data_IF_576738197268
#
_entry.id   IF_576738197268
#
_cell.length_a   1.000
_cell.length_b   1.000
_cell.length_c   1.000
_cell.angle_alpha   90.00
_cell.angle_beta   90.00
_cell.angle_gamma   90.00
#
_symmetry.space_group_name_H-M   'P 1'
#
loop_
_entity.id
_entity.type
_entity.pdbx_description
1 polymer ?
#
# COMPACT_ATOMS: atom_id res chain seq x y z
N UNK A 1 -69.38 22.13 8.15
CA UNK A 1 -68.71 23.26 8.66
C UNK A 1 -67.20 23.17 8.85
N UNK A 2 -66.00 23.84 8.22
CA UNK A 2 -66.04 25.34 7.25
C UNK A 2 -64.01 24.95 7.42
N UNK A 3 -63.89 25.57 6.83
CA UNK A 3 -62.74 26.42 6.98
C UNK A 3 -61.39 25.94 5.75
N UNK A 4 -61.20 26.22 4.57
CA UNK A 4 -60.58 26.29 3.14
C UNK A 4 -59.66 28.25 3.72
N UNK A 5 -58.10 27.44 3.16
CA UNK A 5 -57.32 28.67 2.78
C UNK A 5 -55.98 28.52 3.47
N UNK A 6 -55.12 27.93 2.34
CA UNK A 6 -53.95 28.24 0.81
C UNK A 6 -53.06 29.07 1.11
N UNK A 7 -51.93 28.57 0.89
CA UNK A 7 -51.29 29.02 -0.07
C UNK A 7 -49.97 29.57 0.13
N UNK A 8 -48.80 29.50 -0.72
CA UNK A 8 -47.53 30.28 -0.70
C UNK A 8 -46.14 29.54 -0.38
N UNK A 9 -45.04 29.35 -1.09
CA UNK A 9 -44.22 29.61 -2.64
C UNK A 9 -43.66 29.31 -3.48
N UNK A 10 -43.49 28.28 -3.90
CA UNK A 10 -42.95 28.42 -5.45
C UNK A 10 -41.78 29.54 -5.18
N UNK A 11 -40.26 29.02 -5.41
CA UNK A 11 -39.44 28.98 -6.50
C UNK A 11 -37.86 28.46 -6.38
N UNK A 12 -37.76 27.53 -7.36
CA UNK A 12 -36.80 27.61 -8.22
C UNK A 12 -35.57 28.14 -7.98
N UNK A 13 -34.73 26.96 -8.45
CA UNK A 13 -33.66 27.11 -9.44
C UNK A 13 -32.69 28.36 -8.87
N UNK A 14 -31.09 27.56 -9.60
CA UNK A 14 -29.77 28.00 -10.54
C UNK A 14 -28.72 28.66 -9.46
N UNK A 15 -27.35 28.01 -9.32
CA UNK A 15 -26.60 28.02 -10.40
C UNK A 15 -26.06 29.07 -10.16
N UNK A 16 -24.75 29.69 -9.50
CA UNK A 16 -24.09 30.77 -10.10
C UNK A 16 -22.40 30.72 -9.59
N UNK A 17 -21.56 30.10 -9.88
CA UNK A 17 -19.90 30.82 -9.65
C UNK A 17 -19.83 32.26 -8.93
N UNK A 18 -18.63 32.05 -8.22
CA UNK A 18 -17.40 33.01 -7.81
C UNK A 18 -16.59 32.42 -6.70
N UNK A 19 -15.77 32.13 -7.01
CA UNK A 19 -14.34 32.61 -6.84
C UNK A 19 -13.89 33.76 -5.99
N UNK A 20 -12.35 33.88 -5.09
CA UNK A 20 -11.15 33.46 -5.27
C UNK A 20 -10.44 33.53 -4.18
N UNK A 21 -9.73 32.72 -3.98
CA UNK A 21 -8.45 32.86 -3.74
C UNK A 21 -7.85 33.38 -2.73
N UNK A 22 -7.11 32.26 -1.60
CA UNK A 22 -6.27 32.70 -1.15
C UNK A 22 -4.84 31.95 -1.46
N UNK A 23 -4.21 32.26 -2.85
CA UNK A 23 -2.81 31.58 -3.11
C UNK A 23 -1.68 32.29 -2.42
N UNK A 24 -0.67 31.91 -1.42
CA UNK A 24 0.15 32.43 -1.36
C UNK A 24 1.17 30.65 -1.20
N UNK A 25 1.71 30.86 -2.23
CA UNK A 25 3.46 29.66 -2.66
C UNK A 25 4.46 30.01 -1.29
N UNK A 26 5.09 29.21 -0.38
CA UNK A 26 6.03 27.96 -1.13
C UNK A 26 6.18 26.97 -0.56
N UNK A 27 6.82 26.01 -1.30
CA UNK A 27 6.78 24.46 -0.44
C UNK A 27 5.75 23.46 -1.00
N UNK A 28 7.08 22.29 -1.66
CA UNK A 28 6.20 21.15 -2.21
C UNK A 28 5.43 20.68 -1.39
N UNK A 29 4.75 19.81 -1.59
CA UNK A 29 3.74 19.03 -1.38
C UNK A 29 1.85 18.98 -1.18
N UNK A 30 1.00 18.90 -2.21
CA UNK A 30 -0.21 18.82 -2.26
C UNK A 30 -0.75 17.89 -1.14
N UNK A 31 -1.55 18.26 0.61
CA UNK A 31 -2.38 17.26 1.03
C UNK A 31 -3.27 17.25 0.47
N UNK A 32 -3.36 15.62 0.03
CA UNK A 32 -4.72 15.55 -0.43
C UNK A 32 -5.46 14.49 1.33
N UNK A 33 -6.77 15.38 1.57
CA UNK A 33 -7.35 15.15 2.93
C UNK A 33 -8.27 13.74 2.42
N UNK A 34 -8.05 13.13 3.30
CA UNK A 34 -9.00 11.53 3.59
C UNK A 34 -8.46 10.85 4.59
N UNK A 35 -8.74 10.86 5.43
CA UNK A 35 -8.58 9.48 6.32
C UNK A 35 -7.76 8.45 6.43
N UNK A 36 -6.41 8.18 5.93
CA UNK A 36 -5.38 7.01 6.00
C UNK A 36 -4.21 7.40 6.15
N UNK A 37 -4.81 7.80 8.04
CA UNK A 37 -3.62 8.00 8.90
C UNK A 37 -2.96 6.51 9.14
N UNK A 38 -1.95 5.65 8.12
CA UNK A 38 -1.22 5.16 8.52
C UNK A 38 -0.41 5.72 9.83
N UNK A 39 0.10 5.33 11.11
CA UNK A 39 0.37 5.58 11.66
C UNK A 39 1.41 4.70 11.66
N UNK A 40 2.13 5.07 10.83
CA UNK A 40 3.88 4.39 10.19
C UNK A 40 4.83 4.36 11.24
N UNK A 41 4.75 3.03 12.12
CA UNK A 41 5.56 2.93 12.94
C UNK A 41 6.72 3.38 13.05
N UNK A 42 7.05 3.55 11.39
CA UNK A 42 8.47 4.19 11.54
C UNK A 42 8.41 4.92 10.17
N UNK A 43 7.28 6.15 10.05
CA UNK A 43 7.33 6.96 9.27
C UNK A 43 7.80 6.76 7.66
N UNK A 44 7.86 5.02 7.32
CA UNK A 44 8.16 4.62 6.24
C UNK A 44 7.35 4.62 4.70
N UNK A 45 6.08 4.97 5.21
CA UNK A 45 4.80 5.15 3.81
C UNK A 45 4.15 4.02 3.86
N UNK A 46 4.95 2.80 4.73
CA UNK A 46 3.75 1.17 5.29
C UNK A 46 3.31 1.26 6.48
N UNK A 47 2.92 0.05 6.96
CA UNK A 47 2.63 -0.52 8.30
C UNK A 47 2.79 -2.10 8.13
N UNK A 48 3.79 -2.54 8.98
CA UNK A 48 3.57 -3.93 9.33
C UNK A 48 2.68 -4.35 10.00
N UNK A 49 1.52 -5.35 9.76
CA UNK A 49 0.76 -6.45 9.99
C UNK A 49 0.86 -7.49 10.81
N UNK A 50 2.21 -8.37 10.49
CA UNK A 50 3.13 -9.13 11.02
C UNK A 50 4.25 -9.57 10.39
N UNK A 51 4.89 -10.28 11.44
CA UNK A 51 6.19 -10.85 11.45
C UNK A 51 6.46 -11.79 11.50
N UNK A 52 7.38 -12.90 10.99
CA UNK A 52 7.34 -14.31 11.10
C UNK A 52 9.39 -14.13 10.39
N UNK A 53 9.66 -15.29 11.51
CA UNK A 53 11.51 -15.85 11.22
C UNK A 53 10.94 -16.39 10.14
N UNK A 54 12.49 -16.55 9.07
CA UNK A 54 13.12 -17.37 8.39
C UNK A 54 14.12 -17.56 8.25
N UNK A 55 14.71 -18.96 8.13
CA UNK A 55 16.25 -19.27 8.45
C UNK A 55 17.18 -17.51 7.61
N UNK A 56 18.35 -16.88 8.45
CA UNK A 56 19.11 -16.06 8.45
C UNK A 56 18.35 -14.74 7.83
N UNK A 57 17.17 -14.74 8.35
CA UNK A 57 15.82 -13.49 7.78
C UNK A 57 14.83 -12.96 8.45
N UNK A 58 13.85 -12.56 7.69
CA UNK A 58 12.65 -12.26 8.23
C UNK A 58 11.60 -12.30 7.13
N UNK A 59 10.34 -12.49 7.45
CA UNK A 59 9.26 -12.60 6.43
C UNK A 59 8.21 -11.13 7.57
N UNK A 60 7.72 -10.63 6.26
CA UNK A 60 6.78 -9.27 6.47
C UNK A 60 5.47 -9.51 5.64
N UNK A 61 4.45 -9.26 6.64
CA UNK A 61 3.04 -8.83 5.87
C UNK A 61 2.66 -7.28 5.91
N UNK A 62 3.10 -6.18 4.70
CA UNK A 62 3.17 -4.70 4.84
C UNK A 62 1.91 -4.73 4.40
N UNK A 63 1.32 -3.51 5.00
CA UNK A 63 0.59 -2.86 4.38
C UNK A 63 0.21 -1.29 4.14
N UNK A 64 0.16 -1.21 2.40
CA UNK A 64 -0.11 0.41 2.27
C UNK A 64 -1.15 1.03 2.37
N UNK A 65 -1.17 2.24 1.32
CA UNK A 65 -2.40 3.25 0.87
C UNK A 65 -2.96 2.12 -0.12
N UNK A 66 -4.42 2.24 -0.87
CA UNK A 66 -4.99 1.85 -1.47
C UNK A 66 -4.56 2.62 -2.67
N UNK A 67 -4.28 2.13 -3.80
CA UNK A 67 -4.64 2.30 -5.12
C UNK A 67 -2.60 3.05 -5.53
N UNK A 68 -1.73 1.83 -4.86
CA UNK A 68 -0.33 2.80 -5.09
C UNK A 68 -0.17 3.43 -6.39
N UNK A 69 0.72 4.29 -6.81
CA UNK A 69 0.99 4.91 -8.01
C UNK A 69 2.23 4.01 -8.04
N UNK A 70 3.13 4.18 -9.26
CA UNK A 70 4.39 3.26 -9.60
C UNK A 70 5.71 3.83 -8.67
N UNK A 71 5.35 5.22 -8.79
CA UNK A 71 6.76 6.84 -7.22
C UNK A 71 6.21 5.49 -6.44
N UNK A 72 5.07 5.23 -5.43
CA UNK A 72 5.03 4.99 -4.23
C UNK A 72 5.68 2.95 -4.04
N UNK A 73 5.63 2.66 -5.54
CA UNK A 73 5.81 1.29 -5.19
C UNK A 73 7.27 1.12 -5.08
N UNK A 74 8.03 2.32 -6.49
CA UNK A 74 9.66 2.04 -6.03
C UNK A 74 10.08 2.84 -5.01
N UNK A 75 9.26 3.66 -3.98
CA UNK A 75 10.21 4.40 -3.17
C UNK A 75 10.00 3.24 -1.53
N UNK A 76 8.72 2.18 -1.62
CA UNK A 76 8.57 1.08 -0.98
C UNK A 76 9.83 0.34 -0.93
N UNK A 77 9.46 0.05 -2.13
CA UNK A 77 10.99 -1.18 -2.71
C UNK A 77 12.70 -0.77 -2.02
N UNK A 78 12.99 0.33 -2.45
CA UNK A 78 14.11 1.38 -1.67
C UNK A 78 13.90 1.35 -0.51
N UNK A 79 12.63 1.27 0.36
CA UNK A 79 12.82 1.35 1.69
C UNK A 79 12.92 -0.45 2.34
N UNK A 80 12.17 -1.15 1.78
CA UNK A 80 12.42 -2.68 1.89
C UNK A 80 13.52 -2.93 1.98
N UNK A 81 14.69 -2.31 1.18
CA UNK A 81 16.02 -2.80 0.88
C UNK A 81 16.60 -2.27 2.07
N UNK A 82 16.53 -0.63 2.09
CA UNK A 82 17.06 -0.63 3.30
C UNK A 82 16.81 -1.19 4.83
N UNK A 83 15.54 -1.57 5.10
CA UNK A 83 14.76 -2.35 6.04
C UNK A 83 15.81 -3.78 6.34
N UNK A 84 15.73 -4.80 5.24
CA UNK A 84 16.42 -6.42 5.46
C UNK A 84 17.70 -5.82 4.98
N UNK A 85 18.25 -4.70 4.77
CA UNK A 85 20.16 -4.49 4.17
C UNK A 85 20.52 -6.00 5.21
N UNK A 86 20.50 -5.72 6.18
CA UNK A 86 21.19 -6.66 7.50
C UNK A 86 20.76 -8.24 7.32
N UNK A 87 19.69 -8.39 6.91
CA UNK A 87 19.12 -9.74 6.19
C UNK A 87 19.64 -10.41 5.21
N UNK A 88 20.08 -11.75 5.23
CA UNK A 88 20.81 -12.09 3.81
C UNK A 88 19.43 -12.78 3.28
N UNK A 89 18.35 -13.60 3.96
CA UNK A 89 16.77 -13.73 3.60
C UNK A 89 16.19 -12.79 3.86
N UNK A 90 15.12 -12.11 3.06
CA UNK A 90 13.76 -11.68 3.23
C UNK A 90 12.50 -11.62 2.13
N UNK A 91 11.70 -11.33 2.63
CA UNK A 91 10.41 -11.83 2.09
C UNK A 91 9.49 -10.42 2.86
N UNK A 92 8.71 -9.77 1.97
CA UNK A 92 7.30 -8.82 2.14
C UNK A 92 6.64 -8.70 0.99
N UNK A 93 5.71 -9.59 1.58
CA UNK A 93 4.52 -9.12 0.71
C UNK A 93 3.47 -8.09 1.35
N UNK A 94 3.04 -7.82 0.10
CA UNK A 94 2.96 -5.87 0.14
C UNK A 94 1.38 -6.01 -0.46
N UNK A 95 0.69 -5.52 0.64
CA UNK A 95 -1.19 -5.61 0.25
C UNK A 95 -1.35 -4.11 0.09
N UNK A 96 -2.74 -3.72 -0.39
CA UNK A 96 -3.12 -2.43 -0.04
C UNK A 96 -4.51 -2.76 0.73
N UNK A 97 -4.86 -3.45 1.14
CA UNK A 97 -5.83 -3.47 1.92
C UNK A 97 -5.47 -4.14 3.18
N UNK A 98 -5.85 -3.65 4.32
CA UNK A 98 -5.43 -4.67 5.77
C UNK A 98 -6.13 -5.75 5.86
N UNK A 99 -7.82 -5.71 5.77
CA UNK A 99 -8.21 -7.31 6.19
C UNK A 99 -7.95 -8.37 4.94
N UNK A 100 -7.53 -8.04 3.36
CA UNK A 100 -7.20 -8.79 2.85
C UNK A 100 -5.78 -9.52 3.86
N UNK A 101 -4.75 -8.39 3.42
CA UNK A 101 -3.53 -9.27 4.12
C UNK A 101 -3.48 -10.08 5.64
N UNK A 102 -4.67 -9.57 6.22
CA UNK A 102 -4.92 -10.80 7.72
C UNK A 102 -5.53 -12.04 7.09
N UNK A 103 -6.13 -11.73 6.23
CA UNK A 103 -7.25 -13.31 5.46
C UNK A 103 -6.11 -14.23 4.86
N UNK A 104 -4.89 -13.17 3.67
CA UNK A 104 -4.11 -14.33 3.67
C UNK A 104 -2.97 -14.51 4.58
N UNK A 105 -2.85 -14.22 6.05
CA UNK A 105 -1.92 -14.59 6.91
C UNK A 105 -2.55 -15.82 7.01
N UNK A 106 -4.19 -15.13 7.77
CA UNK A 106 -4.46 -16.65 8.38
C UNK A 106 -4.68 -17.89 7.48
N UNK A 107 -5.01 -17.51 6.18
CA UNK A 107 -4.89 -19.25 5.22
C UNK A 107 -5.63 -19.81 5.03
N UNK A 108 -5.89 -19.98 3.98
CA UNK A 108 -7.18 -20.72 3.12
C UNK A 108 -8.11 -21.54 4.27
N UNK A 109 -7.07 -22.44 4.90
CA UNK A 109 -7.85 -23.64 5.94
C UNK A 109 -9.08 -22.61 7.25
N UNK A 110 -8.42 -21.25 7.44
CA UNK A 110 -9.45 -20.66 8.36
C UNK A 110 -10.05 -19.75 7.86
N UNK A 111 -9.52 -19.16 6.61
CA UNK A 111 -10.75 -18.11 6.27
C UNK A 111 -12.16 -18.68 4.94
N UNK A 112 -11.73 -19.87 4.15
CA UNK A 112 -12.11 -20.52 2.87
C UNK A 112 -11.16 -20.29 1.78
N UNK A 113 -11.20 -20.74 0.99
CA UNK A 113 -10.81 -20.87 -0.08
C UNK A 113 -11.06 -19.39 -1.14
N UNK A 114 -12.37 -19.47 -1.10
CA UNK A 114 -12.82 -18.22 -2.17
C UNK A 114 -12.31 -16.65 -1.31
N UNK A 115 -12.52 -16.26 0.19
CA UNK A 115 -12.21 -15.94 0.56
C UNK A 115 -11.02 -15.46 0.65
N UNK A 116 -9.72 -16.18 0.46
CA UNK A 116 -7.91 -16.49 0.37
C UNK A 116 -8.07 -16.02 -0.92
N UNK A 117 -8.61 -16.49 -1.74
CA UNK A 117 -8.18 -15.94 -3.45
C UNK A 117 -9.26 -14.86 -3.90
N UNK A 118 -9.74 -14.38 -2.64
CA UNK A 118 -10.39 -12.85 -3.27
C UNK A 118 -9.12 -12.02 -2.50
N UNK A 119 -8.63 -12.04 -1.41
CA UNK A 119 -8.09 -11.10 -0.55
C UNK A 119 -6.09 -11.47 -1.46
N UNK A 120 -6.02 -12.38 -2.06
CA UNK A 120 -5.21 -12.17 -2.83
C UNK A 120 -5.30 -11.23 -3.93
N UNK A 121 -5.73 -10.82 -4.45
CA UNK A 121 -6.28 -9.44 -5.77
C UNK A 121 -5.61 -8.52 -5.14
N UNK A 122 -5.73 -8.32 -3.51
CA UNK A 122 -5.17 -6.85 -2.91
C UNK A 122 -3.55 -6.91 -3.07
N UNK A 123 -2.97 -8.14 -3.16
CA UNK A 123 -1.69 -8.04 -3.04
C UNK A 123 -0.85 -7.48 -4.14
N UNK A 124 -0.42 -6.14 -4.03
CA UNK A 124 0.23 -5.07 -5.11
C UNK A 124 1.84 -5.39 -5.55
N UNK A 125 2.53 -6.23 -4.55
CA UNK A 125 3.78 -6.03 -5.15
C UNK A 125 4.41 -7.40 -3.34
N UNK A 126 5.48 -8.03 -4.17
CA UNK A 126 6.66 -9.26 -3.29
C UNK A 126 7.77 -8.52 -3.56
N UNK A 127 8.43 -8.23 -2.05
CA UNK A 127 10.00 -8.25 -2.31
C UNK A 127 10.76 -9.54 -1.69
N UNK A 128 11.65 -10.00 -2.57
CA UNK A 128 12.27 -11.28 -2.06
C UNK A 128 13.63 -11.16 -2.14
N UNK A 129 14.77 -11.07 -0.96
CA UNK A 129 16.02 -11.41 -0.89
C UNK A 129 16.37 -12.49 -0.13
N UNK A 130 17.32 -13.08 -1.78
CA UNK A 130 17.86 -14.61 -0.86
C UNK A 130 19.41 -14.78 -0.84
N UNK A 131 20.35 -14.43 -0.27
CA UNK A 131 22.16 -14.18 -0.50
C UNK A 131 22.75 -14.83 -0.97
N UNK A 132 22.15 -16.35 -0.64
CA UNK A 132 22.90 -17.55 -1.42
C UNK A 132 22.59 -17.88 -2.82
N UNK A 133 21.95 -17.09 -3.33
CA UNK A 133 21.05 -17.54 -4.56
C UNK A 133 21.79 -16.26 -5.41
N UNK A 134 22.14 -15.09 -4.79
CA UNK A 134 22.38 -13.78 -5.36
C UNK A 134 21.20 -12.81 -5.96
N UNK A 135 20.12 -13.18 -5.04
CA UNK A 135 18.75 -13.21 -5.95
C UNK A 135 18.11 -11.91 -4.63
N UNK A 136 17.99 -10.87 -5.61
CA UNK A 136 17.23 -9.68 -4.66
C UNK A 136 15.80 -9.13 -5.64
N UNK A 137 15.04 -9.06 -5.60
CA UNK A 137 13.73 -8.73 -6.18
C UNK A 137 12.66 -7.85 -5.81
N UNK A 138 12.35 -7.01 -6.21
CA UNK A 138 10.51 -6.54 -5.86
C UNK A 138 9.51 -6.53 -6.82
N UNK A 139 8.72 -7.69 -6.97
CA UNK A 139 8.33 -8.13 -8.05
C UNK A 139 6.65 -7.14 -8.12
N UNK A 140 6.02 -6.40 -8.40
CA UNK A 140 4.66 -5.74 -8.85
C UNK A 140 3.79 -6.69 -9.63
N UNK A 141 2.62 -6.46 -8.87
CA UNK A 141 1.82 -7.20 -10.04
C UNK A 141 0.42 -6.37 -10.30
N UNK A 142 0.25 -6.56 -11.56
CA UNK A 142 -1.42 -5.80 -12.10
C UNK A 142 -2.38 -6.35 -10.91
N UNK A 143 -2.57 -7.65 -11.35
CA UNK A 143 -3.27 -8.66 -10.30
C UNK A 143 -3.00 -9.43 -10.10
N UNK A 144 -2.57 -10.34 -8.85
CA UNK A 144 -1.95 -10.89 -8.09
C UNK A 144 -2.63 -12.60 -9.21
N UNK A 145 -2.50 -13.21 -9.72
CA UNK A 145 -0.58 -13.58 -9.78
C UNK A 145 -0.17 -12.73 -11.09
N UNK A 146 -1.20 -12.45 -11.88
CA UNK A 146 -0.60 -11.51 -12.71
C UNK A 146 0.83 -10.40 -12.98
N UNK A 147 1.84 -10.72 -13.21
CA UNK A 147 3.03 -9.56 -13.04
C UNK A 147 2.99 -8.48 -13.78
N UNK A 148 3.46 -7.17 -13.27
CA UNK A 148 3.18 -6.12 -14.20
C UNK A 148 4.44 -6.09 -14.49
N UNK A 149 5.41 -5.84 -13.49
CA UNK A 149 6.77 -5.55 -13.36
C UNK A 149 7.68 -6.17 -12.33
N UNK A 150 8.69 -6.08 -12.84
CA UNK A 150 10.22 -7.27 -11.70
C UNK A 150 11.04 -6.27 -11.86
N UNK A 151 11.67 -5.69 -10.43
CA UNK A 151 12.69 -4.71 -10.15
C UNK A 151 13.42 -5.44 -9.86
N UNK A 152 14.57 -5.90 -10.59
CA UNK A 152 15.46 -6.85 -9.98
C UNK A 152 17.12 -6.00 -9.36
N UNK A 153 17.44 -6.07 -8.60
CA UNK A 153 18.59 -5.39 -7.70
C UNK A 153 19.93 -6.21 -7.49
N UNK A 154 21.45 -5.69 -7.98
CA UNK A 154 22.68 -6.67 -8.02
C UNK A 154 23.00 -6.95 -6.57
N UNK A 155 22.89 -7.99 -6.52
CA UNK A 155 23.51 -8.52 -4.89
C UNK A 155 24.60 -7.62 -4.84
N UNK A 156 24.40 -7.14 -3.34
CA UNK A 156 26.06 -6.11 -2.85
C UNK A 156 26.63 -7.22 -2.67
N UNK A 157 28.04 -7.46 -3.36
CA UNK A 157 29.38 -7.43 -3.41
C UNK A 157 29.49 -6.74 -1.98
N UNK A 158 29.98 -7.90 -0.96
CA UNK A 158 30.58 -7.22 0.22
C UNK A 158 31.60 -6.62 -0.19
N UNK A 159 31.91 -5.41 0.23
CA UNK A 159 33.38 -4.91 0.07
C UNK A 159 34.15 -5.79 0.49
N UNK A 160 35.12 -6.27 0.04
CA UNK A 160 36.35 -7.13 0.35
C UNK A 160 37.21 -6.66 1.27
N UNK A 161 36.92 -7.23 2.82
CA UNK A 161 38.08 -6.52 3.49
C UNK A 161 39.36 -6.73 3.00
N UNK A 162 40.08 -5.72 3.32
CA UNK A 162 41.70 -5.82 2.97
C UNK A 162 42.38 -6.74 3.15
#
# INVERSE_FOLDING_TARGET
MGGIRRAGAVARRRRGHGLAALVATVGAGVAVIGGWRLRAADGGGYAILARWVIPDGEGRFVVIRPEPNDGDLRALADRLREDFSRHDNAVAMVFDDREAARDVRHGSRNVGEERFRAALRHQRAMYLKHATRGEESFVVYAEYPLVRETLRYPARRGASAP
#
